data_IF_339853636897
#
_entry.id   IF_339853636897
#
_cell.length_a   1.000
_cell.length_b   1.000
_cell.length_c   1.000
_cell.angle_alpha   90.00
_cell.angle_beta   90.00
_cell.angle_gamma   90.00
#
_symmetry.space_group_name_H-M   'P 1'
#
loop_
_entity.id
_entity.type
_entity.pdbx_description
1 polymer ?
#
# COMPACT_ATOMS: atom_id res chain seq x y z
N UNK A 1 -10.34 14.22 25.82
CA UNK A 1 -10.01 12.88 25.60
C UNK A 1 -9.98 12.39 24.35
N UNK A 2 -11.18 11.86 23.69
CA UNK A 2 -11.36 11.67 22.36
C UNK A 2 -10.53 12.10 20.95
N UNK A 3 -10.98 13.63 21.57
CA UNK A 3 -9.58 14.80 20.09
C UNK A 3 -8.30 14.51 20.20
N UNK A 4 -7.91 14.48 21.41
CA UNK A 4 -6.34 14.47 21.60
C UNK A 4 -6.11 12.88 20.86
N UNK A 5 -6.64 12.14 21.20
CA UNK A 5 -6.38 10.91 20.43
C UNK A 5 -6.19 10.72 19.27
N UNK A 6 -7.43 11.66 18.35
CA UNK A 6 -7.33 11.03 16.85
C UNK A 6 -6.17 12.21 16.54
N UNK A 7 -6.53 13.37 17.14
CA UNK A 7 -4.79 13.97 16.86
C UNK A 7 -3.66 13.61 16.51
N UNK A 8 -3.47 12.50 17.81
CA UNK A 8 -2.18 12.07 17.85
C UNK A 8 -1.75 10.65 16.86
N UNK A 9 -3.13 10.11 16.40
CA UNK A 9 -2.90 8.51 15.52
C UNK A 9 -2.79 9.77 14.24
N UNK A 10 -3.41 10.94 13.80
CA UNK A 10 -3.27 11.31 12.59
C UNK A 10 -1.81 12.28 12.44
N UNK A 11 -1.29 12.71 13.75
CA UNK A 11 0.17 13.36 13.13
C UNK A 11 1.68 12.35 12.95
N UNK A 12 1.00 10.90 13.87
CA UNK A 12 1.98 9.52 13.53
C UNK A 12 1.60 9.06 12.28
N UNK A 13 0.27 8.72 11.89
CA UNK A 13 0.15 8.77 10.85
C UNK A 13 1.08 9.54 9.60
N UNK A 14 0.57 11.05 9.66
CA UNK A 14 1.50 11.78 8.81
C UNK A 14 3.06 11.86 8.90
N UNK A 15 3.57 11.63 9.77
CA UNK A 15 5.09 11.31 10.15
C UNK A 15 5.47 10.37 9.41
N UNK A 16 4.77 9.41 9.65
CA UNK A 16 4.93 7.82 8.75
C UNK A 16 5.09 7.80 7.71
N UNK A 17 3.95 8.67 7.00
CA UNK A 17 3.55 8.70 5.25
C UNK A 17 4.41 9.56 4.66
N UNK A 18 5.33 10.52 5.86
CA UNK A 18 6.02 11.56 5.19
C UNK A 18 7.29 10.75 4.59
N UNK A 19 7.61 9.94 5.86
CA UNK A 19 8.88 9.56 5.83
C UNK A 19 8.90 8.70 4.71
N UNK A 20 7.50 7.72 4.18
CA UNK A 20 7.71 6.87 2.97
C UNK A 20 7.79 7.34 1.87
N UNK A 21 7.18 8.64 1.87
CA UNK A 21 7.18 9.94 0.33
C UNK A 21 8.32 10.54 0.70
N UNK A 22 9.34 10.96 1.19
CA UNK A 22 10.55 11.19 1.37
C UNK A 22 11.59 10.39 0.43
N UNK A 23 11.31 9.04 1.01
CA UNK A 23 11.97 7.90 0.07
C UNK A 23 11.95 8.16 -1.77
N UNK A 24 10.75 8.76 -1.99
CA UNK A 24 10.85 9.37 -3.38
C UNK A 24 11.87 9.66 -3.63
N UNK A 25 12.24 10.79 -3.19
CA UNK A 25 13.53 11.84 -3.49
C UNK A 25 14.71 11.08 -4.00
N UNK A 26 14.50 9.53 -4.09
CA UNK A 26 15.76 8.37 -4.16
C UNK A 26 15.51 8.26 -5.46
N UNK A 27 14.36 8.13 -5.75
CA UNK A 27 13.74 8.08 -7.54
C UNK A 27 14.07 8.95 -8.61
N UNK A 28 14.68 8.53 -9.81
CA UNK A 28 14.90 9.46 -10.81
C UNK A 28 13.65 10.33 -11.34
N UNK A 29 13.93 11.94 -11.68
CA UNK A 29 12.26 12.21 -11.71
C UNK A 29 11.75 11.57 -13.46
N UNK A 30 10.56 11.94 -13.27
CA UNK A 30 10.24 11.35 -14.80
C UNK A 30 10.08 12.36 -15.57
N UNK A 31 11.15 11.81 -16.57
CA UNK A 31 11.11 12.81 -18.50
C UNK A 31 9.84 13.51 -18.32
N UNK A 32 9.76 14.82 -18.52
CA UNK A 32 9.28 15.40 -19.43
C UNK A 32 8.61 15.65 -20.33
N UNK A 33 7.54 15.88 -20.53
CA UNK A 33 6.83 16.45 -22.26
C UNK A 33 7.96 17.13 -23.02
N UNK A 34 8.00 16.86 -24.35
CA UNK A 34 9.12 17.14 -25.16
C UNK A 34 8.62 18.82 -25.07
N UNK A 35 9.49 19.98 -24.88
CA UNK A 35 9.25 21.52 -24.94
C UNK A 35 8.93 22.08 -23.49
N UNK A 36 8.74 21.33 -22.34
CA UNK A 36 9.31 21.51 -20.95
C UNK A 36 10.66 21.48 -20.32
N UNK A 37 10.98 22.62 -20.18
CA UNK A 37 12.36 22.53 -19.39
C UNK A 37 12.11 22.97 -18.24
N UNK A 38 12.62 21.85 -17.23
CA UNK A 38 12.47 22.25 -15.62
C UNK A 38 13.79 21.68 -15.40
N UNK A 39 13.95 22.20 -14.25
CA UNK A 39 15.48 21.93 -13.18
C UNK A 39 15.07 20.43 -13.15
N UNK A 40 16.01 19.77 -12.85
CA UNK A 40 15.65 18.20 -12.13
C UNK A 40 15.30 18.24 -10.71
N UNK A 41 15.72 19.24 -10.25
CA UNK A 41 15.23 19.33 -8.93
C UNK A 41 13.99 19.24 -8.28
N UNK A 42 13.86 20.80 -9.26
CA UNK A 42 12.23 21.07 -9.17
C UNK A 42 11.87 20.24 -9.95
N UNK A 43 11.82 19.15 -10.50
CA UNK A 43 10.68 18.25 -11.32
C UNK A 43 10.25 17.02 -9.81
N UNK A 44 11.49 16.56 -9.16
CA UNK A 44 11.68 15.94 -8.27
C UNK A 44 10.99 16.49 -6.80
N UNK A 45 10.80 17.59 -6.44
CA UNK A 45 9.91 18.34 -5.77
C UNK A 45 8.32 18.03 -5.96
N UNK A 46 8.00 18.62 -6.91
CA UNK A 46 6.53 18.67 -7.47
C UNK A 46 6.23 17.06 -7.55
N UNK A 47 7.30 16.52 -7.98
CA UNK A 47 6.23 14.87 -7.92
C UNK A 47 5.61 14.17 -6.06
N UNK A 48 6.50 15.11 -5.29
CA UNK A 48 6.14 15.04 -4.41
C UNK A 48 4.65 15.72 -3.52
N UNK A 49 4.34 16.49 -4.42
CA UNK A 49 2.88 17.27 -3.76
C UNK A 49 1.69 16.12 -3.95
N UNK A 50 1.41 15.49 -4.96
CA UNK A 50 0.42 14.45 -4.96
C UNK A 50 -0.03 13.59 -4.11
N UNK A 51 1.77 12.43 -3.94
CA UNK A 51 1.48 12.11 -2.90
C UNK A 51 1.39 12.73 -1.26
N UNK A 52 1.58 13.65 -1.35
CA UNK A 52 1.52 14.16 0.01
C UNK A 52 -0.21 14.82 0.18
N UNK A 53 -0.30 15.38 -0.75
CA UNK A 53 -2.09 15.72 -0.52
C UNK A 53 -3.37 14.89 -0.61
N UNK A 54 -2.64 13.38 -1.25
CA UNK A 54 -3.67 12.03 -1.19
C UNK A 54 -3.41 11.25 0.65
N UNK A 55 -1.92 12.21 0.57
CA UNK A 55 -1.98 11.52 2.42
C UNK A 55 -2.71 11.90 3.16
N UNK A 56 -2.66 13.75 3.08
CA UNK A 56 -3.65 14.26 4.01
C UNK A 56 -4.74 13.99 4.22
N UNK A 57 -5.71 13.43 2.90
CA UNK A 57 -6.60 13.27 2.27
C UNK A 57 -6.97 11.82 3.15
N UNK A 58 -5.93 10.92 3.03
CA UNK A 58 -6.26 9.68 3.33
C UNK A 58 -6.61 9.56 4.94
N UNK A 59 -5.33 10.37 5.61
CA UNK A 59 -5.59 10.49 7.39
C UNK A 59 -7.18 11.05 7.82
N UNK A 60 -7.28 12.41 6.70
CA UNK A 60 -8.26 12.86 7.11
C UNK A 60 -9.56 11.80 7.19
N UNK A 61 -9.76 11.29 6.08
CA UNK A 61 -11.05 10.79 5.84
C UNK A 61 -10.94 9.48 6.94
N UNK A 62 -9.85 8.94 6.92
CA UNK A 62 -9.62 7.28 7.90
C UNK A 62 -10.47 8.20 8.90
N UNK A 63 -9.29 9.10 9.64
CA UNK A 63 -9.60 9.57 11.31
C UNK A 63 -10.66 9.53 11.37
N UNK A 64 -11.68 10.43 10.39
CA UNK A 64 -12.96 11.06 10.60
C UNK A 64 -14.43 9.62 10.35
N UNK A 65 -13.84 8.94 10.27
CA UNK A 65 -14.49 7.88 9.51
C UNK A 65 -14.42 6.46 10.50
N UNK A 66 -13.27 6.31 11.04
CA UNK A 66 -12.76 4.75 11.20
C UNK A 66 -13.42 4.32 12.59
N UNK A 67 -14.18 5.06 13.53
CA UNK A 67 -15.22 4.50 14.12
C UNK A 67 -16.55 4.18 13.93
N UNK A 68 -17.19 4.88 13.05
CA UNK A 68 -18.34 4.80 11.94
C UNK A 68 -18.16 3.21 11.22
N UNK A 69 -16.93 3.56 10.58
CA UNK A 69 -16.65 2.10 9.45
C UNK A 69 -16.21 0.95 10.67
N UNK A 70 -16.00 1.00 11.70
CA UNK A 70 -15.61 -0.03 13.04
C UNK A 70 -14.24 -0.56 12.91
N UNK A 71 -12.94 0.49 12.23
CA UNK A 71 -11.78 -0.01 11.79
C UNK A 71 -11.22 0.26 13.53
N UNK A 72 -10.69 -0.24 13.85
CA UNK A 72 -9.66 -0.74 14.92
C UNK A 72 -7.99 -0.62 14.66
N UNK A 73 -7.07 0.37 15.55
CA UNK A 73 -5.70 0.60 15.21
C UNK A 73 -5.18 0.04 16.41
N UNK A 74 -5.39 -0.89 17.11
CA UNK A 74 -4.85 -1.78 18.34
C UNK A 74 -3.16 -0.79 19.03
N UNK A 75 -2.88 -0.84 18.27
CA UNK A 75 -0.98 -0.19 18.85
C UNK A 75 -1.58 1.23 18.82
N UNK A 76 -1.90 1.67 18.02
CA UNK A 76 -2.01 3.40 17.57
C UNK A 76 -3.10 3.82 18.76
N UNK A 77 -3.90 3.05 18.98
CA UNK A 77 -5.10 3.33 19.65
C UNK A 77 -5.09 2.80 21.31
N UNK A 78 -3.71 2.30 21.35
CA UNK A 78 -3.26 1.62 22.46
C UNK A 78 -3.26 3.02 23.82
N UNK A 79 -3.40 2.46 24.85
CA UNK A 79 -3.53 3.62 26.31
C UNK A 79 -2.04 3.36 26.71
N UNK A 80 -1.49 4.83 27.46
CA UNK A 80 -0.20 4.29 28.27
C UNK A 80 -0.46 3.37 28.99
N UNK A 81 0.55 2.28 29.52
CA UNK A 81 0.35 1.09 30.67
C UNK A 81 -0.11 0.03 29.89
N UNK A 82 -0.52 -0.29 28.96
CA UNK A 82 -0.27 -1.60 28.27
C UNK A 82 0.21 -1.99 27.52
N UNK A 83 0.42 -3.33 27.91
CA UNK A 83 1.80 -3.69 27.61
C UNK A 83 1.96 -4.37 26.32
N UNK A 84 2.82 -3.08 25.39
CA UNK A 84 3.08 -3.12 23.93
C UNK A 84 3.91 -4.69 23.37
N UNK A 85 4.66 -4.70 24.32
CA UNK A 85 5.21 -6.03 23.65
C UNK A 85 4.50 -7.48 23.68
N UNK A 86 3.41 -7.74 24.86
CA UNK A 86 2.44 -8.46 24.11
C UNK A 86 1.51 -8.59 23.17
N UNK A 87 1.51 -6.87 22.90
CA UNK A 87 0.56 -7.03 21.57
C UNK A 87 1.62 -6.89 20.06
N UNK A 88 2.61 -6.49 20.57
CA UNK A 88 3.74 -7.06 19.22
C UNK A 88 4.03 -8.76 19.19
N UNK A 89 4.09 -9.42 20.34
CA UNK A 89 4.18 -10.60 20.08
C UNK A 89 3.07 -11.34 19.66
N UNK A 90 1.83 -10.94 19.76
CA UNK A 90 0.45 -11.64 19.35
C UNK A 90 0.57 -11.29 17.84
N UNK A 91 1.16 -10.57 17.17
CA UNK A 91 1.55 -10.35 15.96
C UNK A 91 2.24 -10.62 14.88
N UNK A 92 3.37 -11.32 15.89
CA UNK A 92 4.95 -12.20 15.09
C UNK A 92 4.26 -13.18 13.81
N UNK A 93 3.40 -14.29 14.42
CA UNK A 93 2.87 -15.42 13.99
C UNK A 93 2.34 -14.60 12.84
N UNK A 94 1.39 -14.03 12.50
CA UNK A 94 -0.44 -13.56 11.61
C UNK A 94 1.26 -12.51 10.33
N UNK A 95 2.20 -11.61 10.99
CA UNK A 95 2.67 -11.58 9.99
C UNK A 95 3.90 -12.08 9.43
N UNK A 96 4.14 -13.22 10.11
CA UNK A 96 5.07 -14.56 9.41
C UNK A 96 4.12 -14.61 8.13
N UNK A 97 3.06 -15.78 8.63
CA UNK A 97 2.38 -16.11 8.13
C UNK A 97 1.65 -15.05 6.35
N UNK A 98 1.37 -13.93 6.51
CA UNK A 98 0.60 -12.96 5.79
C UNK A 98 1.32 -12.69 4.84
N UNK A 99 2.75 -12.50 5.29
CA UNK A 99 4.02 -11.80 4.27
C UNK A 99 4.55 -13.21 3.73
N UNK A 100 4.44 -14.22 4.17
CA UNK A 100 5.08 -15.47 3.34
C UNK A 100 4.11 -15.81 2.11
N UNK A 101 2.28 -15.77 2.39
CA UNK A 101 1.48 -16.50 1.69
C UNK A 101 1.37 -15.08 0.49
N UNK A 102 1.35 -13.76 0.49
CA UNK A 102 1.51 -12.57 -0.41
C UNK A 102 2.64 -12.70 -0.87
N UNK A 103 3.48 -13.26 -0.65
CA UNK A 103 4.95 -12.96 -1.74
C UNK A 103 5.04 -14.91 -2.33
N UNK A 104 4.81 -15.63 -1.87
CA UNK A 104 4.48 -17.10 -2.21
C UNK A 104 3.40 -17.02 -3.40
N UNK A 105 2.28 -16.26 -3.06
CA UNK A 105 1.08 -16.04 -4.48
C UNK A 105 1.97 -15.15 -5.58
N UNK A 106 2.22 -14.19 -4.85
CA UNK A 106 3.70 -13.18 -6.66
C UNK A 106 4.28 -13.97 -6.82
N UNK A 107 5.17 -14.53 -6.36
CA UNK A 107 5.97 -15.76 -6.95
C UNK A 107 5.43 -16.64 -7.95
N UNK A 108 4.42 -17.26 -7.14
CA UNK A 108 3.59 -18.43 -8.34
C UNK A 108 2.97 -17.47 -9.57
N UNK A 109 2.34 -16.13 -9.41
CA UNK A 109 1.40 -15.37 -10.48
C UNK A 109 3.00 -15.43 -11.58
N UNK A 110 3.97 -14.96 -10.84
CA UNK A 110 5.40 -14.54 -12.02
C UNK A 110 5.88 -16.26 -12.49
N UNK A 111 5.77 -17.07 -11.89
CA UNK A 111 6.51 -17.91 -12.63
C UNK A 111 5.26 -18.38 -13.58
N UNK A 112 4.10 -18.33 -13.60
CA UNK A 112 3.08 -18.23 -14.48
C UNK A 112 3.33 -17.74 -15.85
N UNK A 113 3.44 -16.62 -15.61
CA UNK A 113 3.80 -15.41 -16.46
C UNK A 113 4.95 -15.06 -16.80
N UNK A 114 6.21 -15.49 -16.65
CA UNK A 114 7.53 -15.27 -17.00
C UNK A 114 7.91 -15.30 -18.53
N UNK A 115 7.58 -16.14 -18.60
CA UNK A 115 7.72 -16.87 -20.01
C UNK A 115 6.47 -15.86 -21.43
N UNK A 116 5.76 -15.59 -20.87
CA UNK A 116 5.14 -14.61 -21.92
C UNK A 116 5.55 -12.99 -21.59
N UNK A 117 6.46 -12.77 -20.53
CA UNK A 117 7.03 -11.12 -20.86
C UNK A 117 7.83 -10.88 -22.27
N UNK A 118 7.10 -9.57 -22.53
CA UNK A 118 7.61 -8.97 -23.51
C UNK A 118 9.47 -8.62 -23.32
N UNK A 119 10.28 -8.75 -24.61
CA UNK A 119 11.50 -7.55 -24.42
C UNK A 119 11.43 -6.93 -23.64
N UNK A 120 10.76 -5.63 -23.44
CA UNK A 120 10.67 -4.40 -23.16
C UNK A 120 10.62 -4.53 -21.95
N UNK A 121 9.48 -5.43 -20.94
CA UNK A 121 9.55 -5.54 -19.81
C UNK A 121 10.40 -6.33 -19.15
N UNK A 122 11.17 -7.45 -19.72
CA UNK A 122 12.12 -8.31 -19.63
C UNK A 122 13.33 -7.09 -19.16
N UNK A 123 13.78 -5.95 -20.03
CA UNK A 123 14.78 -5.12 -19.76
C UNK A 123 14.42 -4.57 -18.58
N UNK A 124 13.28 -4.15 -17.91
CA UNK A 124 12.68 -3.31 -17.43
C UNK A 124 12.74 -4.63 -15.67
N UNK A 125 12.65 -5.46 -15.58
CA UNK A 125 12.63 -6.37 -14.55
C UNK A 125 14.27 -6.55 -14.18
N UNK A 126 14.95 -6.20 -15.15
CA UNK A 126 16.41 -7.03 -15.18
C UNK A 126 17.33 -5.36 -14.87
N UNK A 127 16.89 -4.33 -15.08
CA UNK A 127 17.28 -2.82 -14.93
C UNK A 127 17.34 -2.91 -13.00
N UNK A 128 17.66 -1.51 -12.91
CA UNK A 128 17.80 -1.09 -11.73
C UNK A 128 16.33 -0.89 -10.75
N UNK A 129 15.38 -1.38 -11.00
CA UNK A 129 13.89 -0.88 -10.84
C UNK A 129 13.99 0.38 -9.92
N UNK A 130 12.61 0.65 -9.08
CA UNK A 130 12.88 0.88 -7.85
C UNK A 130 13.77 0.80 -6.57
N UNK A 131 14.47 1.32 -6.25
CA UNK A 131 15.64 1.54 -5.10
C UNK A 131 14.21 0.84 -4.03
N UNK A 132 15.56 -0.27 -3.27
CA UNK A 132 14.85 -1.29 -1.96
C UNK A 132 13.71 -0.14 -0.68
N UNK A 133 14.61 1.12 -0.56
CA UNK A 133 14.37 1.45 0.55
C UNK A 133 12.94 2.18 -0.14
N UNK A 134 12.77 2.84 -1.28
CA UNK A 134 11.57 3.22 -1.88
C UNK A 134 10.12 2.04 -1.82
N UNK A 135 10.58 1.07 -2.01
CA UNK A 135 9.58 -0.20 -2.28
C UNK A 135 9.18 -0.25 -0.90
N UNK A 136 10.44 -0.62 0.27
CA UNK A 136 9.84 -0.83 1.84
C UNK A 136 8.87 0.49 2.74
N UNK A 137 9.50 2.04 2.53
CA UNK A 137 9.44 3.07 2.86
C UNK A 137 7.55 2.98 2.48
N UNK A 138 7.71 3.68 0.93
CA UNK A 138 6.62 4.28 0.21
C UNK A 138 5.70 3.22 0.02
N UNK A 139 5.84 2.13 -0.75
CA UNK A 139 5.09 0.95 -0.25
C UNK A 139 4.49 0.28 0.60
N UNK A 140 5.44 0.09 1.83
CA UNK A 140 4.85 -0.75 2.77
C UNK A 140 4.18 0.38 3.88
N UNK A 141 4.31 1.63 3.65
CA UNK A 141 4.05 2.37 4.58
C UNK A 141 3.56 3.36 3.95
N UNK A 142 3.29 4.22 3.09
CA UNK A 142 2.49 5.15 2.79
C UNK A 142 1.45 4.56 2.04
N UNK A 143 1.79 3.52 1.28
CA UNK A 143 0.43 3.04 0.19
C UNK A 143 -0.58 2.38 1.63
N UNK A 144 0.21 1.68 2.16
CA UNK A 144 -0.88 0.97 3.27
C UNK A 144 -2.25 2.06 3.77
N UNK A 145 -1.42 3.01 4.74
CA UNK A 145 -2.16 4.10 4.65
C UNK A 145 -2.96 5.02 3.98
N UNK A 146 -2.99 5.28 2.48
CA UNK A 146 -3.77 5.53 1.19
C UNK A 146 -4.79 4.30 1.41
N UNK A 147 -4.36 3.28 1.33
CA UNK A 147 -5.23 2.02 0.64
C UNK A 147 -5.87 1.61 1.76
N UNK A 148 -5.43 1.07 2.67
CA UNK A 148 -6.48 1.09 4.12
C UNK A 148 -6.81 2.04 4.91
N UNK A 149 -6.32 3.07 5.68
CA UNK A 149 -6.62 3.88 6.45
C UNK A 149 -7.61 4.48 5.44
N UNK A 150 -7.49 5.49 4.49
CA UNK A 150 -8.02 5.94 3.37
C UNK A 150 -9.45 5.47 3.02
N UNK A 151 -8.93 4.65 1.72
CA UNK A 151 -9.87 4.31 0.80
C UNK A 151 -10.81 2.78 1.21
N UNK A 152 -9.69 2.48 2.36
CA UNK A 152 -10.84 0.55 2.43
C UNK A 152 -11.88 1.41 3.54
N UNK A 153 -11.36 2.01 4.41
CA UNK A 153 -12.03 2.69 5.39
C UNK A 153 -13.23 3.60 5.16
N UNK A 154 -13.38 4.25 4.19
CA UNK A 154 -14.49 4.91 3.22
C UNK A 154 -15.65 3.44 2.97
N UNK A 155 -15.00 2.59 2.30
CA UNK A 155 -15.55 1.35 1.25
C UNK A 155 -16.54 1.00 2.85
N UNK A 156 -15.75 0.59 4.17
CA UNK A 156 -16.20 -0.03 4.65
C UNK A 156 -17.48 0.45 5.47
N UNK A 157 -17.03 2.15 5.48
CA UNK A 157 -18.28 2.81 6.14
C UNK A 157 -19.57 2.67 5.17
N UNK A 158 -19.11 2.84 3.77
CA UNK A 158 -20.20 3.35 2.69
C UNK A 158 -20.99 2.18 3.00
N UNK A 159 -20.63 0.89 2.99
CA UNK A 159 -21.21 -0.72 2.86
C UNK A 159 -21.89 -0.90 3.91
N UNK A 160 -21.83 -0.04 5.34
CA UNK A 160 -22.20 -0.21 6.85
C UNK A 160 -23.28 0.32 6.65
N UNK A 161 -23.28 1.53 5.99
CA UNK A 161 -24.58 2.52 5.95
C UNK A 161 -25.17 1.91 5.12
N UNK A 162 -25.50 0.95 3.80
CA UNK A 162 -25.88 1.03 2.51
C UNK A 162 -26.93 -0.50 3.23
N UNK A 163 -26.02 -1.80 3.83
CA UNK A 163 -26.24 -2.79 4.10
C UNK A 163 -25.73 -3.06 5.72
N UNK A 164 -27.41 -3.24 6.66
CA UNK A 164 -26.43 -3.71 7.92
C UNK A 164 -26.92 -5.47 7.80
N UNK A 165 -26.50 -5.98 8.23
CA UNK A 165 -24.83 -5.93 9.19
C UNK A 165 -23.97 -7.24 9.27
N UNK A 166 -23.88 -7.88 8.20
CA UNK A 166 -22.52 -8.85 7.89
C UNK A 166 -21.34 -8.09 7.59
N UNK A 167 -21.01 -8.08 9.12
CA UNK A 167 -19.53 -7.60 8.83
C UNK A 167 -18.51 -8.38 7.64
N UNK A 168 -18.67 -9.53 8.02
CA UNK A 168 -17.68 -9.94 6.88
C UNK A 168 -18.15 -9.94 5.54
N UNK A 169 -19.63 -9.54 4.86
CA UNK A 169 -19.20 -9.27 3.43
C UNK A 169 -19.14 -8.27 3.17
N UNK A 170 -19.37 -7.18 4.21
CA UNK A 170 -18.80 -5.71 4.09
C UNK A 170 -17.24 -5.96 4.23
N UNK A 171 -16.62 -6.68 4.83
CA UNK A 171 -15.23 -6.41 4.45
C UNK A 171 -14.29 -7.06 3.25
N UNK A 172 -15.16 -8.52 2.86
CA UNK A 172 -14.29 -8.74 1.81
C UNK A 172 -14.70 -8.17 0.46
N UNK A 173 -16.14 -7.26 0.21
CA UNK A 173 -16.51 -6.66 -0.57
C UNK A 173 -15.35 -5.09 -0.90
N UNK A 174 -15.11 -4.14 0.22
CA UNK A 174 -14.35 -3.41 0.75
C UNK A 174 -12.70 -4.00 0.08
N UNK A 175 -12.23 -4.66 0.43
CA UNK A 175 -11.21 -5.81 0.46
C UNK A 175 -10.58 -6.26 -1.38
N UNK A 176 -11.77 -6.49 -1.84
CA UNK A 176 -11.84 -6.82 -3.89
C UNK A 176 -11.65 -5.62 -4.29
N UNK A 177 -12.76 -4.11 -3.66
CA UNK A 177 -12.93 -3.21 -4.29
C UNK A 177 -11.41 -2.35 -3.94
N UNK A 178 -10.54 -2.32 -3.27
CA UNK A 178 -9.61 -1.59 -2.63
C UNK A 178 -8.44 -2.50 -3.07
N UNK A 179 -8.30 -4.08 -2.95
CA UNK A 179 -7.12 -4.43 -3.82
C UNK A 179 -7.47 -4.12 -5.37
N UNK A 180 -8.63 -3.79 -6.04
CA UNK A 180 -8.19 -4.06 -7.40
C UNK A 180 -7.98 -2.47 -7.69
N UNK A 181 -8.31 -1.56 -7.01
CA UNK A 181 -8.07 -0.49 -7.13
C UNK A 181 -6.06 -0.11 -6.77
N UNK A 182 -5.96 -0.89 -5.53
CA UNK A 182 -4.04 -0.70 -5.73
C UNK A 182 -3.91 -1.39 -7.02
N UNK A 183 -4.07 -2.62 -7.31
CA UNK A 183 -3.44 -3.42 -8.55
C UNK A 183 -3.67 -2.25 -10.30
N UNK A 184 -4.56 -1.38 -10.07
CA UNK A 184 -4.99 -0.65 -11.39
C UNK A 184 -4.19 0.74 -11.09
N UNK A 185 -4.06 0.77 -9.91
CA UNK A 185 -3.09 2.00 -9.59
C UNK A 185 -1.43 2.09 -9.86
N UNK A 186 -1.09 0.59 -10.44
CA UNK A 186 0.28 0.47 -10.68
C UNK A 186 0.34 0.50 -12.56
N UNK A 187 -0.99 0.19 -12.86
CA UNK A 187 -0.86 0.23 -14.58
C UNK A 187 -0.26 2.00 -15.45
N UNK A 188 -0.41 2.82 -14.70
CA UNK A 188 0.51 4.48 -15.13
C UNK A 188 1.87 4.41 -15.06
N UNK A 189 2.64 3.76 -13.90
CA UNK A 189 3.60 3.27 -13.96
C UNK A 189 4.29 2.40 -15.21
N UNK A 190 3.76 1.29 -15.05
CA UNK A 190 4.25 0.27 -15.94
C UNK A 190 3.98 0.65 -17.98
N UNK A 191 2.94 1.53 -18.20
CA UNK A 191 3.04 2.42 -19.32
C UNK A 191 3.58 2.84 -19.62
N UNK A 192 4.37 4.07 -18.42
CA UNK A 192 5.43 4.85 -19.11
C UNK A 192 6.75 4.23 -18.92
N UNK A 193 6.76 2.53 -18.46
CA UNK A 193 7.56 2.08 -19.08
C UNK A 193 7.76 1.40 -20.15
N UNK A 194 6.53 0.77 -20.00
CA UNK A 194 6.30 -0.48 -21.25
C UNK A 194 5.37 0.42 -22.17
N UNK A 195 5.30 0.91 -22.83
CA UNK A 195 3.82 1.62 -23.48
C UNK A 195 3.25 0.49 -24.34
N UNK A 196 3.65 -0.77 -24.52
CA UNK A 196 2.91 -1.83 -25.08
C UNK A 196 2.80 -2.71 -24.20
N UNK A 197 2.52 -3.20 -23.23
CA UNK A 197 2.65 -4.42 -22.19
C UNK A 197 2.17 -5.29 -23.20
N UNK A 198 2.91 -6.69 -23.00
CA UNK A 198 2.30 -8.10 -23.30
C UNK A 198 1.00 -8.32 -22.20
N UNK A 199 -0.07 -9.21 -22.54
CA UNK A 199 -0.95 -9.18 -21.29
C UNK A 199 -0.63 -10.51 -20.73
N UNK A 200 0.93 -11.00 -20.68
CA UNK A 200 1.50 -11.72 -19.17
C UNK A 200 1.92 -10.62 -18.44
N UNK A 201 2.79 -9.79 -18.96
CA UNK A 201 2.94 -8.56 -17.94
C UNK A 201 1.41 -8.28 -17.48
N UNK A 202 0.13 -7.71 -17.86
CA UNK A 202 -0.53 -7.01 -17.21
C UNK A 202 -1.45 -7.88 -16.20
N UNK A 203 -1.13 -9.14 -16.61
CA UNK A 203 -1.52 -10.44 -15.93
C UNK A 203 -1.03 -10.32 -14.51
N UNK A 204 0.75 -10.25 -14.96
CA UNK A 204 1.29 -9.77 -13.34
C UNK A 204 1.24 -9.41 -12.99
N UNK A 205 1.73 -8.09 -13.58
CA UNK A 205 1.04 -6.61 -12.88
C UNK A 205 -0.31 -6.85 -11.69
N UNK A 206 -1.39 -6.93 -13.09
CA UNK A 206 -2.58 -6.35 -12.53
C UNK A 206 -2.81 -8.10 -11.09
N UNK A 207 -2.69 -9.20 -11.29
CA UNK A 207 -2.58 -10.08 -10.54
C UNK A 207 -1.76 -10.17 -9.36
N UNK A 208 -0.65 -9.75 -9.44
CA UNK A 208 0.33 -10.04 -8.35
C UNK A 208 0.39 -8.45 -7.49
N UNK A 209 -0.16 -7.65 -7.75
CA UNK A 209 -0.89 -6.55 -6.56
C UNK A 209 -2.19 -6.68 -6.13
N UNK A 210 -3.06 -7.49 -6.89
CA UNK A 210 -3.99 -7.95 -6.88
C UNK A 210 -4.11 -8.65 -5.32
N UNK A 211 -3.46 -9.72 -5.74
CA UNK A 211 -3.10 -10.39 -4.65
C UNK A 211 -2.65 -9.88 -3.27
N UNK A 212 -1.58 -9.53 -3.49
CA UNK A 212 -0.72 -9.08 -2.30
C UNK A 212 -1.55 -8.04 -1.48
N UNK A 213 -2.57 -6.92 -2.15
CA UNK A 213 -3.88 -6.49 -1.84
C UNK A 213 -4.79 -6.89 -0.98
N UNK A 214 -5.03 -7.92 -1.19
CA UNK A 214 -5.99 -8.62 -1.08
C UNK A 214 -5.56 -9.30 0.51
N UNK A 215 -4.17 -9.69 0.97
CA UNK A 215 -3.67 -10.37 1.82
C UNK A 215 -3.09 -9.00 3.14
N UNK A 216 -2.58 -7.89 2.39
CA UNK A 216 -2.61 -6.56 3.40
C UNK A 216 -3.64 -6.22 4.02
N UNK A 217 -5.13 -5.70 2.50
CA UNK A 217 -6.44 -5.41 3.28
C UNK A 217 -6.39 -6.71 4.46
N UNK A 218 -6.75 -7.79 4.58
CA UNK A 218 -7.06 -9.11 6.01
C UNK A 218 -5.79 -8.11 6.80
N UNK A 219 -4.85 -8.31 6.33
CA UNK A 219 -3.93 -7.91 7.56
C UNK A 219 -4.80 -6.74 8.39
N UNK A 220 -4.73 -5.61 7.87
CA UNK A 220 -5.48 -4.43 7.89
C UNK A 220 -6.89 -4.61 8.61
N UNK A 221 -8.18 -5.45 8.43
CA UNK A 221 -8.87 -6.06 8.82
C UNK A 221 -8.94 -7.02 10.58
N UNK A 222 -8.01 -7.25 10.45
CA UNK A 222 -7.88 -8.42 11.53
C UNK A 222 -7.23 -8.39 12.98
N UNK A 223 -5.96 -7.16 12.10
CA UNK A 223 -4.70 -7.09 13.15
C UNK A 223 -4.60 -5.49 13.01
N UNK A 224 -5.18 -4.83 12.54
CA UNK A 224 -5.02 -3.42 12.19
C UNK A 224 -3.88 -2.89 11.00
N UNK A 225 -3.94 -1.29 11.23
CA UNK A 225 -2.76 -0.78 9.96
C UNK A 225 -1.25 -0.90 10.55
N UNK A 226 -0.81 -1.14 11.35
CA UNK A 226 0.21 -1.55 11.67
C UNK A 226 0.84 -3.14 10.86
N UNK A 227 0.08 -4.09 11.20
CA UNK A 227 0.63 -5.50 10.83
C UNK A 227 0.37 -5.12 9.35
N UNK A 228 -0.76 -4.41 8.59
CA UNK A 228 -0.33 -4.07 7.10
C UNK A 228 0.56 -3.54 6.68
N UNK A 229 1.18 -2.67 7.36
CA UNK A 229 2.45 -2.26 6.94
C UNK A 229 3.87 -2.79 7.51
N UNK A 230 3.87 -3.95 8.11
CA UNK A 230 4.81 -4.46 8.13
C UNK A 230 4.83 -5.62 7.36
N UNK A 231 3.20 -6.10 7.12
CA UNK A 231 3.04 -7.60 6.23
C UNK A 231 3.51 -7.05 5.05
N UNK A 232 3.59 -5.28 4.30
CA UNK A 232 3.70 -5.08 2.82
C UNK A 232 5.05 -4.70 2.95
N UNK A 233 5.88 -4.29 4.06
CA UNK A 233 7.22 -4.50 3.93
C UNK A 233 8.00 -5.76 3.81
N UNK A 234 7.52 -6.67 4.79
CA UNK A 234 8.60 -8.20 4.51
C UNK A 234 8.12 -8.30 2.96
N UNK A 235 6.64 -7.83 2.78
CA UNK A 235 6.21 -8.68 1.49
C UNK A 235 7.65 -8.08 0.30
N UNK A 236 7.68 -6.92 0.29
CA UNK A 236 9.02 -5.81 -0.43
C UNK A 236 10.05 -6.81 -0.04
N UNK A 237 10.65 -6.97 1.39
CA UNK A 237 12.03 -7.30 1.25
C UNK A 237 11.86 -9.05 0.76
N UNK A 238 11.05 -9.89 0.85
CA UNK A 238 11.02 -11.08 0.53
C UNK A 238 10.89 -11.25 -1.23
N UNK A 239 10.34 -10.25 -1.81
CA UNK A 239 10.04 -10.27 -3.18
C UNK A 239 11.70 -9.53 -3.99
N UNK A 240 12.14 -8.85 -3.38
CA UNK A 240 13.53 -8.10 -3.49
C UNK A 240 14.67 -9.22 -4.02
N UNK A 241 14.41 -10.05 -3.40
CA UNK A 241 15.70 -10.88 -3.43
C UNK A 241 15.48 -12.42 -4.13
N UNK A 242 14.13 -12.65 -4.52
CA UNK A 242 13.73 -13.34 -5.24
C UNK A 242 13.55 -13.14 -6.80
N UNK A 243 12.50 -11.99 -6.79
CA UNK A 243 11.51 -12.05 -8.28
C UNK A 243 12.40 -10.21 -8.77
#
# INVERSE_FOLDING_TARGET
MRKSSNLRIAVSLFGMGLVGIASLLSVSPPSLSPGLEMDPATVRWITLVNPIILLIISITIGTLLKEAAGVKLPILDSKQGEPLVAVFQSLIQPFLVLTTVSALGVLLIYLCTYRGFGSAYREVINGPGLPFWTRILYGGITEEILMRYGVMTVLLWILKEINRPNSHVQFWISNFLTAMLFATGHLPAIFNEVPSPSIWTLIYILGGNFWAGLCFGYAFWRYGLILAILTHMGFHLITYFII
#
